data_IF_385150179962
#
_entry.id   IF_385150179962
#
_cell.length_a   1.000
_cell.length_b   1.000
_cell.length_c   1.000
_cell.angle_alpha   90.00
_cell.angle_beta   90.00
_cell.angle_gamma   90.00
#
_symmetry.space_group_name_H-M   'P 1'
#
loop_
_entity.id
_entity.type
_entity.pdbx_description
1 polymer ?
#
# COMPACT_ATOMS: atom_id res chain seq x y z
N UNK A 1 -9.75 -25.55 20.55
CA UNK A 1 -10.27 -24.17 20.41
C UNK A 1 -9.31 -24.01 19.11
N UNK A 2 -9.94 -23.91 18.04
CA UNK A 2 -9.17 -23.79 16.32
C UNK A 2 -9.92 -23.43 15.28
N UNK A 3 -11.50 -23.46 15.49
CA UNK A 3 -12.32 -22.86 14.26
C UNK A 3 -12.83 -21.83 13.95
N UNK A 4 -13.48 -20.93 15.10
CA UNK A 4 -13.35 -19.74 15.04
C UNK A 4 -12.31 -18.60 14.47
N UNK A 5 -11.02 -18.73 14.89
CA UNK A 5 -10.13 -17.87 15.02
C UNK A 5 -9.15 -18.11 13.33
N UNK A 6 -9.90 -19.07 12.74
CA UNK A 6 -9.17 -19.36 11.59
C UNK A 6 -10.37 -18.80 9.90
N UNK A 7 -11.38 -18.85 10.52
CA UNK A 7 -12.56 -18.26 9.80
C UNK A 7 -12.02 -16.52 9.76
N UNK A 8 -12.11 -16.11 10.55
CA UNK A 8 -11.73 -14.37 10.93
C UNK A 8 -10.60 -14.25 9.81
N UNK A 9 -9.39 -14.83 9.68
CA UNK A 9 -8.52 -14.81 9.37
C UNK A 9 -8.41 -14.79 8.16
N UNK A 10 -9.23 -15.59 6.92
CA UNK A 10 -9.37 -15.55 5.82
C UNK A 10 -10.34 -14.17 5.38
N UNK A 11 -11.25 -14.11 6.13
CA UNK A 11 -12.45 -12.16 5.95
C UNK A 11 -11.66 -11.57 5.95
N UNK A 12 -10.31 -11.28 6.85
CA UNK A 12 -9.60 -10.39 6.82
C UNK A 12 -8.70 -9.69 5.69
N UNK A 13 -8.24 -11.16 5.20
CA UNK A 13 -7.20 -11.29 4.14
C UNK A 13 -8.19 -11.01 2.64
N UNK A 14 -9.07 -11.43 2.80
CA UNK A 14 -9.77 -11.35 1.58
C UNK A 14 -10.56 -9.78 1.50
N UNK A 15 -10.74 -9.27 2.37
CA UNK A 15 -10.93 -7.87 2.82
C UNK A 15 -9.67 -7.41 2.19
N UNK A 16 -8.58 -7.22 2.52
CA UNK A 16 -7.35 -6.45 2.06
C UNK A 16 -7.19 -6.56 0.64
N UNK A 17 -7.70 -7.67 0.68
CA UNK A 17 -7.24 -8.18 -1.46
C UNK A 17 -7.97 -7.30 -2.39
N UNK A 18 -9.40 -7.42 -1.73
CA UNK A 18 -10.44 -6.22 -2.84
C UNK A 18 -10.28 -5.23 -2.86
N UNK A 19 -9.86 -4.82 -1.27
CA UNK A 19 -9.59 -2.97 -1.39
C UNK A 19 -8.45 -2.95 -1.91
N UNK A 20 -7.35 -3.35 -2.45
CA UNK A 20 -5.95 -3.35 -2.91
C UNK A 20 -6.60 -3.39 -3.91
N UNK A 21 -7.05 -4.68 -5.08
CA UNK A 21 -7.42 -5.06 -5.73
C UNK A 21 -8.29 -3.10 -6.66
N UNK A 22 -9.35 -2.75 -5.75
CA UNK A 22 -9.75 -1.32 -6.43
C UNK A 22 -8.82 -0.23 -5.93
N UNK A 23 -8.17 -0.63 -5.13
CA UNK A 23 -7.14 0.67 -5.10
C UNK A 23 -6.12 0.80 -5.91
N UNK A 24 -6.16 -0.40 -6.26
CA UNK A 24 -4.85 -0.56 -8.15
C UNK A 24 -4.82 0.18 -8.90
N UNK A 25 -5.83 1.15 -9.11
CA UNK A 25 -6.37 2.10 -10.35
C UNK A 25 -4.99 3.31 -10.46
N UNK A 26 -4.12 2.56 -10.26
CA UNK A 26 -3.12 3.67 -10.68
C UNK A 26 -3.22 3.98 -11.90
N UNK A 27 -2.51 6.05 -12.29
CA UNK A 27 -2.34 6.31 -13.33
C UNK A 27 -0.92 7.38 -13.15
N UNK A 28 -0.11 7.25 -14.09
CA UNK A 28 1.30 7.78 -14.18
C UNK A 28 0.53 9.30 -14.35
N UNK A 29 0.86 10.04 -13.09
CA UNK A 29 0.68 11.17 -13.18
C UNK A 29 1.60 12.40 -12.31
N UNK A 30 2.69 13.66 -13.15
CA UNK A 30 3.59 13.92 -12.70
C UNK A 30 3.09 14.94 -11.41
N UNK A 31 4.60 14.92 -10.73
CA UNK A 31 4.60 15.87 -9.25
C UNK A 31 4.00 17.59 -9.95
N UNK A 32 2.87 17.85 -9.11
CA UNK A 32 2.39 19.02 -9.10
C UNK A 32 3.56 20.27 -8.94
N UNK A 33 4.07 19.94 -7.37
CA UNK A 33 5.20 21.01 -6.86
C UNK A 33 6.43 21.17 -7.62
N UNK A 34 6.93 19.99 -8.14
CA UNK A 34 8.39 19.92 -8.72
C UNK A 34 8.22 19.73 -10.25
N UNK A 35 8.23 20.76 -11.07
CA UNK A 35 8.20 20.57 -12.49
C UNK A 35 9.16 19.30 -13.06
N UNK A 36 9.16 18.33 -13.92
CA UNK A 36 9.31 17.28 -14.13
C UNK A 36 9.97 16.07 -13.59
N UNK A 37 9.58 16.28 -12.14
CA UNK A 37 9.82 15.04 -11.49
C UNK A 37 8.68 14.20 -11.37
N UNK A 38 8.47 13.12 -11.10
CA UNK A 38 7.19 12.18 -11.00
C UNK A 38 7.75 11.68 -9.56
N UNK A 39 6.75 12.09 -8.42
CA UNK A 39 6.52 11.80 -7.52
C UNK A 39 5.79 11.25 -6.82
N UNK A 40 5.94 9.70 -5.89
CA UNK A 40 4.45 9.39 -4.98
C UNK A 40 3.74 10.52 -4.28
N UNK A 41 2.53 11.03 -4.91
CA UNK A 41 1.46 11.70 -4.49
C UNK A 41 1.21 11.51 -2.93
N UNK A 42 1.28 10.08 -2.53
CA UNK A 42 0.67 9.40 -0.86
C UNK A 42 1.90 9.88 -0.32
N UNK A 43 3.41 10.49 -0.71
CA UNK A 43 3.79 10.13 0.16
C UNK A 43 4.17 11.91 0.39
N UNK A 44 3.36 12.74 -0.39
CA UNK A 44 3.89 14.45 -0.51
C UNK A 44 3.03 15.08 0.53
N UNK A 45 1.72 14.51 -0.31
CA UNK A 45 0.37 14.88 0.52
C UNK A 45 0.04 16.85 0.33
N UNK A 46 0.94 17.07 -0.40
CA UNK A 46 0.37 18.65 -0.89
C UNK A 46 -0.55 18.83 -1.71
N UNK A 47 -0.79 17.83 -2.46
CA UNK A 47 -2.19 18.29 -3.34
C UNK A 47 -3.41 17.20 -2.75
N UNK A 48 -3.98 17.50 -2.17
CA UNK A 48 -5.17 16.98 -1.13
C UNK A 48 -6.45 16.19 -2.46
N UNK A 49 -6.68 16.94 -3.37
CA UNK A 49 -7.40 16.32 -4.67
C UNK A 49 -7.02 14.96 -5.04
N UNK A 50 -5.67 15.12 -4.77
CA UNK A 50 -4.48 13.62 -5.72
C UNK A 50 -5.00 12.16 -4.47
N UNK A 51 -5.31 13.14 -3.14
CA UNK A 51 -5.33 11.86 -2.36
C UNK A 51 -7.04 10.81 -2.21
N UNK A 52 -7.05 10.29 -1.98
CA UNK A 52 -7.76 9.21 -1.52
C UNK A 52 -8.30 9.23 -0.16
N UNK A 53 -9.01 8.80 0.36
CA UNK A 53 -9.82 8.92 1.42
C UNK A 53 -9.48 7.34 2.03
N UNK A 54 -8.37 7.68 3.19
CA UNK A 54 -7.08 6.32 3.95
C UNK A 54 -8.33 5.12 4.14
N UNK A 55 -8.18 4.21 3.92
CA UNK A 55 -8.86 2.61 4.72
C UNK A 55 -8.41 1.91 5.60
N UNK A 56 -8.93 1.75 6.91
CA UNK A 56 -8.24 1.20 7.95
C UNK A 56 -9.11 -0.06 7.88
N UNK A 57 -8.46 -0.76 7.91
CA UNK A 57 -9.10 -2.65 7.94
C UNK A 57 -8.24 -3.08 9.63
N UNK A 58 -9.56 -3.38 10.43
CA UNK A 58 -9.20 -4.16 11.46
C UNK A 58 -9.70 -5.73 11.63
N UNK A 59 -8.20 -6.69 12.04
CA UNK A 59 -8.79 -7.98 12.07
C UNK A 59 -9.22 -8.32 13.70
N UNK A 60 -8.49 -7.06 14.51
CA UNK A 60 -8.65 -6.84 16.11
C UNK A 60 -7.43 -5.87 16.12
N UNK A 61 -7.18 -5.15 17.99
CA UNK A 61 -6.27 -4.48 18.44
C UNK A 61 -4.65 -4.57 18.11
N UNK A 62 -4.18 -6.05 17.47
CA UNK A 62 -2.87 -6.08 17.27
C UNK A 62 -2.81 -6.47 16.07
N UNK A 63 -3.82 -6.86 15.14
CA UNK A 63 -3.59 -7.10 13.60
C UNK A 63 -4.60 -5.88 12.83
N UNK A 64 -3.78 -5.36 12.09
CA UNK A 64 -4.39 -3.87 11.33
C UNK A 64 -4.09 -3.62 9.93
N UNK A 65 -4.63 -2.96 9.16
CA UNK A 65 -3.85 -2.65 7.88
C UNK A 65 -4.63 -1.39 7.10
N UNK A 66 -3.67 -0.26 7.50
CA UNK A 66 -4.19 0.95 6.50
C UNK A 66 -3.46 1.00 5.35
N UNK A 67 -4.47 1.61 4.28
CA UNK A 67 -4.20 1.39 2.81
C UNK A 67 -4.53 3.01 2.64
N UNK A 68 -3.29 3.95 2.19
CA UNK A 68 -3.31 5.27 1.60
C UNK A 68 -3.20 4.91 0.30
N UNK A 69 -3.90 5.71 -0.70
CA UNK A 69 -3.89 5.83 -2.00
C UNK A 69 -3.84 7.33 -2.48
N UNK A 70 -3.15 6.94 -3.93
CA UNK A 70 -3.68 8.40 -4.42
C UNK A 70 -3.77 8.58 -6.27
N UNK A 71 -3.42 8.99 -6.73
CA UNK A 71 -3.67 9.02 -8.12
C UNK A 71 -2.31 8.12 -8.75
N UNK A 72 -1.18 8.44 -8.31
CA UNK A 72 -0.06 7.71 -8.88
C UNK A 72 1.00 6.43 -7.97
N UNK A 73 0.16 6.32 -6.98
CA UNK A 73 0.88 5.44 -5.82
C UNK A 73 -0.03 5.33 -4.82
N UNK A 74 0.58 4.03 -4.10
CA UNK A 74 -0.39 3.64 -3.30
C UNK A 74 0.69 3.29 -2.09
N UNK A 75 0.11 3.56 -0.75
CA UNK A 75 1.31 3.12 0.75
C UNK A 75 -0.07 2.66 1.45
N UNK A 76 0.76 1.38 1.74
CA UNK A 76 0.08 -0.01 2.63
C UNK A 76 1.15 -0.19 4.08
N UNK A 77 0.55 0.09 4.94
CA UNK A 77 0.74 0.02 6.57
C UNK A 77 0.19 -1.24 7.38
N UNK A 78 1.06 -2.51 7.68
CA UNK A 78 0.25 -3.22 8.18
C UNK A 78 0.74 -3.44 9.99
N UNK A 79 0.09 -4.04 10.47
CA UNK A 79 0.03 -5.02 12.24
C UNK A 79 0.27 -5.90 11.87
N UNK A 80 1.53 -6.60 12.24
CA UNK A 80 1.17 -8.18 12.55
C UNK A 80 1.08 -8.31 14.05
N UNK A 81 0.61 -9.09 14.46
CA UNK A 81 0.24 -9.66 15.94
C UNK A 81 1.55 -10.42 16.39
N UNK A 82 1.97 -9.56 17.16
CA UNK A 82 3.42 -10.01 17.95
C UNK A 82 2.39 -10.96 19.38
N UNK A 83 3.41 -12.09 20.17
CA UNK A 83 2.42 -12.98 20.95
C UNK A 83 4.12 -12.50 21.84
N UNK A 84 4.74 -11.66 21.68
CA UNK A 84 5.64 -12.23 22.99
C UNK A 84 6.80 -10.99 22.15
N UNK A 85 7.88 -10.08 23.74
CA UNK A 85 8.94 -9.79 23.18
C UNK A 85 9.77 -9.79 22.43
N UNK A 86 10.28 -11.21 21.86
CA UNK A 86 11.12 -12.23 21.35
C UNK A 86 10.78 -11.75 19.48
N UNK A 87 9.34 -12.58 19.69
CA UNK A 87 8.82 -12.03 18.53
C UNK A 87 8.58 -10.56 17.62
N UNK A 88 8.34 -9.91 18.85
CA UNK A 88 8.56 -8.13 18.68
C UNK A 88 10.28 -7.72 17.71
N UNK A 89 11.61 -8.42 18.73
CA UNK A 89 12.82 -8.10 18.29
C UNK A 89 13.33 -9.34 17.15
N UNK A 90 12.24 -10.22 16.51
CA UNK A 90 12.75 -11.03 16.16
C UNK A 90 11.61 -10.13 14.21
N UNK A 91 10.63 -9.85 14.37
CA UNK A 91 9.87 -8.84 13.33
C UNK A 91 10.77 -7.82 13.13
N UNK A 92 11.15 -6.84 14.32
CA UNK A 92 12.12 -5.98 14.00
C UNK A 92 13.23 -6.02 13.36
N UNK A 93 14.08 -6.94 13.48
CA UNK A 93 15.62 -7.55 12.20
C UNK A 93 14.97 -8.17 11.63
N UNK A 94 14.00 -8.85 11.04
CA UNK A 94 13.56 -9.39 9.48
C UNK A 94 13.59 -8.05 8.93
N UNK A 95 12.75 -7.41 9.66
CA UNK A 95 12.05 -5.98 8.74
C UNK A 95 13.19 -5.07 8.63
N UNK A 96 14.20 -4.53 9.28
CA UNK A 96 15.22 -4.20 9.14
C UNK A 96 16.50 -4.49 8.28
N UNK A 97 16.58 -5.62 8.26
CA UNK A 97 17.01 -6.55 7.05
C UNK A 97 16.19 -6.37 6.02
N UNK A 98 14.94 -6.61 5.61
CA UNK A 98 14.09 -5.78 3.88
C UNK A 98 14.44 -4.74 3.69
N UNK A 99 14.40 -4.18 4.54
CA UNK A 99 14.42 -2.35 4.13
C UNK A 99 15.66 -2.11 3.70
N UNK A 100 16.99 -3.04 4.68
CA UNK A 100 18.35 -2.82 4.15
C UNK A 100 18.48 -3.38 1.96
N UNK A 101 17.00 -4.22 1.97
CA UNK A 101 17.20 -4.72 0.39
C UNK A 101 16.51 -4.22 -0.52
N UNK A 102 15.80 -2.96 0.18
CA UNK A 102 14.61 -2.12 -0.89
C UNK A 102 15.12 -1.89 -1.96
N UNK A 103 16.40 -1.98 -2.46
CA UNK A 103 16.71 -1.32 -3.67
C UNK A 103 16.29 -2.81 -4.97
N UNK A 104 16.51 -3.97 -4.13
CA UNK A 104 16.53 -5.34 -5.06
C UNK A 104 14.59 -4.95 -5.27
N UNK A 105 14.44 -4.66 -4.14
CA UNK A 105 12.67 -4.86 -4.24
C UNK A 105 12.19 -3.31 -3.95
N UNK A 106 11.79 -2.92 -5.58
CA UNK A 106 11.16 -1.00 -5.55
C UNK A 106 10.22 -1.22 -4.82
N UNK A 107 9.45 -2.05 -4.57
CA UNK A 107 8.09 -1.68 -3.66
C UNK A 107 8.42 -1.55 -2.18
N UNK A 108 9.55 -1.91 -1.65
CA UNK A 108 9.66 -1.92 -0.45
C UNK A 108 10.45 0.00 -0.04
N UNK A 109 10.39 0.33 1.33
CA UNK A 109 10.70 1.25 1.41
C UNK A 109 11.73 1.55 2.47
N UNK A 110 13.23 1.94 2.42
CA UNK A 110 14.34 2.16 3.01
C UNK A 110 13.82 2.70 4.45
N UNK A 111 12.54 3.37 4.63
CA UNK A 111 12.43 3.98 6.39
C UNK A 111 11.14 3.28 6.49
N UNK A 112 10.47 2.85 7.10
CA UNK A 112 9.06 2.59 7.86
C UNK A 112 8.64 3.75 8.30
N UNK A 113 7.24 4.17 7.47
CA UNK A 113 6.36 5.31 8.18
C UNK A 113 5.94 4.94 10.06
N UNK A 114 6.46 6.11 10.70
CA UNK A 114 5.83 6.19 12.08
C UNK A 114 4.31 6.66 11.85
N UNK A 115 3.47 5.56 11.18
CA UNK A 115 2.18 5.85 12.02
C UNK A 115 1.93 4.76 12.79
N UNK A 116 1.78 4.79 14.59
CA UNK A 116 1.08 3.82 14.93
C UNK A 116 1.46 2.54 15.15
N UNK A 117 2.83 2.64 15.16
CA UNK A 117 3.61 0.79 15.41
C UNK A 117 3.48 0.27 14.36
N UNK A 118 2.90 0.23 13.12
CA UNK A 118 2.39 -0.19 11.83
C UNK A 118 3.29 0.25 10.86
N UNK A 119 3.86 -0.89 10.41
CA UNK A 119 4.74 -0.84 9.57
C UNK A 119 5.78 -1.88 8.98
N UNK A 120 5.07 -2.44 7.74
CA UNK A 120 6.21 -4.00 7.44
C UNK A 120 6.13 -3.67 5.72
N UNK A 121 5.09 -2.91 4.94
CA UNK A 121 5.37 -3.19 3.49
C UNK A 121 4.61 -1.71 3.11
N UNK A 122 5.31 -0.63 2.70
CA UNK A 122 5.11 0.45 1.70
C UNK A 122 5.18 0.23 0.26
N UNK A 123 3.87 -0.21 -0.91
CA UNK A 123 4.08 -0.69 -1.84
C UNK A 123 3.96 0.37 -2.72
N UNK A 124 5.21 1.35 -2.80
CA UNK A 124 4.44 2.65 -3.91
C UNK A 124 4.76 1.78 -5.15
N UNK A 125 4.21 1.86 -5.89
CA UNK A 125 4.09 1.64 -7.22
C UNK A 125 3.89 3.22 -8.00
N UNK A 126 5.26 3.80 -8.30
CA UNK A 126 5.27 4.13 -9.28
C UNK A 126 5.43 3.70 -10.65
N UNK A 127 4.44 3.41 -11.36
CA UNK A 127 4.76 3.37 -12.81
C UNK A 127 5.14 4.11 -13.16
N UNK A 128 6.35 4.76 -13.20
CA UNK A 128 7.19 5.65 -14.28
C UNK A 128 8.66 4.97 -14.08
N UNK A 129 9.17 3.94 -13.57
CA UNK A 129 10.62 3.39 -13.92
C UNK A 129 10.77 1.92 -14.40
N UNK A 130 9.98 1.03 -14.66
CA UNK A 130 9.96 0.15 -15.35
C UNK A 130 9.23 -0.58 -15.84
N UNK A 131 8.75 -0.81 -17.62
CA UNK A 131 7.88 -1.28 -18.37
C UNK A 131 6.66 -1.43 -18.25
N UNK A 132 5.63 -0.97 -19.43
CA UNK A 132 4.53 -1.27 -19.71
C UNK A 132 4.00 -2.68 -18.91
N UNK A 133 2.72 -2.04 -18.15
CA UNK A 133 1.83 -2.71 -17.63
C UNK A 133 0.89 -2.41 -18.84
N UNK A 134 -0.06 -3.48 -19.45
CA UNK A 134 -1.05 -3.09 -20.35
C UNK A 134 -2.26 -2.08 -19.81
N UNK A 135 -1.62 -1.33 -20.07
CA UNK A 135 -3.07 -0.24 -19.78
C UNK A 135 -4.35 -1.02 -20.70
N UNK A 136 -5.37 -1.64 -19.19
CA UNK A 136 -5.97 -1.62 -20.04
C UNK A 136 -7.04 -0.37 -20.70
N UNK A 137 -6.97 -0.31 -22.05
CA UNK A 137 -7.36 0.50 -22.60
C UNK A 137 -9.35 0.37 -22.18
N UNK A 138 -10.19 1.13 -21.05
CA UNK A 138 -11.16 1.41 -21.22
C UNK A 138 -11.61 2.01 -22.17
N UNK A 139 -11.91 1.42 -23.59
CA UNK A 139 -12.63 1.48 -24.35
C UNK A 139 -13.46 2.93 -24.60
N UNK A 140 -13.09 4.48 -24.67
CA UNK A 140 -13.83 5.19 -24.33
C UNK A 140 -15.04 5.23 -25.54
N UNK A 141 -14.68 4.58 -26.45
CA UNK A 141 -15.53 4.30 -27.51
C UNK A 141 -17.14 4.38 -27.31
N UNK A 142 -17.42 3.68 -26.17
CA UNK A 142 -18.63 3.78 -25.73
C UNK A 142 -19.94 4.78 -25.24
N UNK A 143 -18.99 6.29 -25.14
CA UNK A 143 -19.54 7.36 -24.27
C UNK A 143 -19.73 8.41 -25.53
N UNK A 144 -19.52 8.50 -26.47
CA UNK A 144 -19.66 8.81 -27.72
C UNK A 144 -21.17 8.12 -28.78
N UNK A 145 -21.99 8.10 -27.94
CA UNK A 145 -23.87 7.91 -28.82
C UNK A 145 -23.90 8.52 -27.75
N UNK A 146 -25.07 9.44 -28.03
CA UNK A 146 -26.05 10.76 -27.33
C UNK A 146 -25.86 11.92 -27.57
#
# INVERSE_FOLDING_TARGET
MSTHQANTLRLYLTCIRNTLEAAMCLQNFPCQEVERHNKPEVELKTSPELLLNPVLICRNEAEKCLIETSINSIRISMKVKQADELENILAKKFLRFLSMRAEAFQVLRRKPVQVSNLTLITLSSVLCTKHELPVRHRDTSLWTAG
#
